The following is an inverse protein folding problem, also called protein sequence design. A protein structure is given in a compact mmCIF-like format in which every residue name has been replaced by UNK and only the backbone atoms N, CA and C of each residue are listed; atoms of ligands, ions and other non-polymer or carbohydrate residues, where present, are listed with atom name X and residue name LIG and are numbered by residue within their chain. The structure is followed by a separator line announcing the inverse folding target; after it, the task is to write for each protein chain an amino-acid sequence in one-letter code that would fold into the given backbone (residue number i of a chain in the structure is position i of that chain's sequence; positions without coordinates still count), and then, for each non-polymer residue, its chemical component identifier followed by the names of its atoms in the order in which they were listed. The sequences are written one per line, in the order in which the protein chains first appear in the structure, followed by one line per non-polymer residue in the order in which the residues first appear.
data_IF_914675604606
#
_entry.id   IF_914675604606
#
_cell.length_a   1.000
_cell.length_b   1.000
_cell.length_c   1.000
_cell.angle_alpha   90.00
_cell.angle_beta   90.00
_cell.angle_gamma   90.00
#
_symmetry.space_group_name_H-M   'P 1'
#
loop_
_entity.id
_entity.type
_entity.pdbx_description
1 polymer ?
#
# COMPACT_ATOMS: atom_id res chain seq x y z
N UNK A 1 34.72 -23.99 5.12
CA UNK A 1 33.20 -23.38 5.90
C UNK A 1 33.23 -22.41 5.17
N UNK A 2 32.21 -22.46 4.27
CA UNK A 2 31.40 -20.94 3.21
C UNK A 2 30.33 -20.85 4.35
N UNK A 3 30.02 -19.59 5.23
CA UNK A 3 29.17 -19.21 5.75
C UNK A 3 27.82 -18.57 4.84
N UNK A 4 27.45 -19.73 4.52
CA UNK A 4 26.03 -19.17 3.53
C UNK A 4 25.22 -18.27 4.73
N UNK A 5 25.61 -16.36 4.32
CA UNK A 5 24.58 -15.52 4.14
C UNK A 5 23.09 -16.12 3.85
N UNK A 6 22.15 -16.14 4.73
CA UNK A 6 20.65 -16.32 4.49
C UNK A 6 20.16 -14.82 2.99
N UNK A 7 19.55 -15.42 2.04
CA UNK A 7 19.14 -14.30 0.96
C UNK A 7 18.31 -13.57 1.70
N UNK A 8 18.33 -12.16 1.67
CA UNK A 8 17.35 -11.33 2.42
C UNK A 8 15.88 -11.53 1.83
N UNK A 9 15.00 -11.70 2.74
CA UNK A 9 14.09 -12.37 2.45
C UNK A 9 13.46 -11.14 1.54
N UNK A 10 13.24 -11.22 0.35
CA UNK A 10 12.74 -10.11 -0.28
C UNK A 10 10.85 -10.88 0.03
N UNK A 11 10.37 -9.93 1.20
CA UNK A 11 9.01 -10.71 1.07
C UNK A 11 8.46 -9.50 -0.14
N UNK A 12 8.09 -10.05 -1.08
CA UNK A 12 6.91 -9.29 -1.73
C UNK A 12 5.54 -8.86 -0.99
N UNK A 13 5.73 -7.41 -0.55
CA UNK A 13 5.17 -6.81 0.46
C UNK A 13 3.83 -7.49 0.11
N UNK A 14 3.12 -7.60 -1.04
CA UNK A 14 2.32 -7.91 -1.70
C UNK A 14 1.47 -9.27 -0.69
N UNK A 15 2.26 -10.01 -0.62
CA UNK A 15 2.10 -11.63 -0.19
C UNK A 15 1.95 -11.79 1.58
N UNK A 16 2.17 -10.27 2.59
CA UNK A 16 2.48 -10.48 3.76
C UNK A 16 0.90 -9.98 3.90
N UNK A 17 0.56 -11.06 5.26
CA UNK A 17 -1.17 -10.71 5.70
C UNK A 17 -0.78 -9.87 7.00
N UNK A 18 -2.08 -9.62 7.36
CA UNK A 18 -2.30 -8.53 8.25
C UNK A 18 -1.62 -8.28 9.87
N UNK A 19 -1.47 -9.67 10.40
CA UNK A 19 -0.41 -9.82 11.34
C UNK A 19 0.72 -9.85 11.41
N UNK A 20 0.97 -10.14 10.76
CA UNK A 20 2.99 -9.80 10.05
C UNK A 20 3.35 -9.01 9.74
N UNK A 21 2.33 -7.43 9.14
CA UNK A 21 2.11 -6.48 8.78
C UNK A 21 2.35 -5.30 9.85
N UNK A 22 1.62 -5.89 11.28
CA UNK A 22 0.84 -5.18 12.60
C UNK A 22 2.63 -5.37 12.96
N UNK A 23 2.86 -6.31 13.13
CA UNK A 23 4.34 -6.81 13.91
C UNK A 23 5.56 -6.28 13.10
N UNK A 24 5.45 -6.25 11.86
CA UNK A 24 6.79 -5.03 10.94
C UNK A 24 6.87 -4.03 11.85
N UNK A 25 5.19 -3.32 11.43
CA UNK A 25 5.07 -1.62 11.86
C UNK A 25 5.00 -1.37 12.83
N UNK A 26 5.72 -2.62 13.97
CA UNK A 26 5.39 -1.97 15.54
C UNK A 26 4.13 -1.91 16.04
N UNK A 27 2.97 -2.39 15.60
CA UNK A 27 1.66 -1.94 16.06
C UNK A 27 1.56 -3.08 16.74
N UNK A 28 0.72 -2.79 17.62
CA UNK A 28 -0.17 -3.87 18.54
C UNK A 28 -1.85 -4.13 18.15
N UNK A 29 -2.15 -5.06 17.31
CA UNK A 29 -2.93 -5.33 16.90
C UNK A 29 -4.34 -5.43 17.91
N UNK A 30 -4.11 -6.00 19.53
CA UNK A 30 -5.03 -5.91 20.20
C UNK A 30 -5.10 -4.87 21.10
N UNK A 31 -4.34 -3.51 20.87
CA UNK A 31 -4.61 -2.21 21.36
C UNK A 31 -5.58 -1.59 21.05
N UNK A 32 -6.78 -0.57 21.00
CA UNK A 32 -7.13 0.53 20.58
C UNK A 32 -6.06 1.35 19.59
N UNK A 33 -4.98 1.74 20.65
CA UNK A 33 -3.89 2.92 19.81
C UNK A 33 -4.06 2.13 18.31
N UNK A 34 -3.03 0.54 18.58
CA UNK A 34 -2.87 0.25 17.40
C UNK A 34 -3.66 -0.23 16.05
N UNK A 35 -4.66 -0.43 16.65
CA UNK A 35 -6.07 -0.12 15.51
C UNK A 35 -6.56 0.63 14.86
N UNK A 36 -6.82 2.36 15.95
CA UNK A 36 -6.58 3.72 15.49
C UNK A 36 -5.52 3.88 14.39
N UNK A 37 -4.09 3.85 15.16
CA UNK A 37 -3.21 4.93 14.06
C UNK A 37 -3.11 3.43 12.53
N UNK A 38 -3.61 2.15 12.54
CA UNK A 38 -3.91 1.23 11.62
C UNK A 38 -5.17 1.59 10.30
N UNK A 39 -6.00 2.22 11.59
CA UNK A 39 -7.60 2.59 10.56
C UNK A 39 -7.09 4.22 9.75
N UNK A 40 -6.12 4.80 10.76
CA UNK A 40 -5.93 6.44 9.54
C UNK A 40 -4.78 5.54 8.95
N UNK A 41 -4.09 4.76 8.64
CA UNK A 41 -3.14 4.31 7.47
C UNK A 41 -4.05 3.60 6.63
N UNK A 42 -4.92 3.18 6.90
CA UNK A 42 -5.99 2.65 5.60
C UNK A 42 -6.68 3.86 5.19
N UNK A 43 -7.35 4.94 6.00
CA UNK A 43 -7.59 6.07 5.09
C UNK A 43 -6.88 6.72 4.56
N UNK A 44 -5.60 6.98 4.57
CA UNK A 44 -4.81 7.68 3.69
C UNK A 44 -4.56 6.47 2.68
N UNK A 45 -4.32 5.62 2.17
CA UNK A 45 -3.91 4.62 1.34
C UNK A 45 -5.24 4.60 0.33
N UNK A 46 -6.67 4.71 0.95
CA UNK A 46 -8.14 4.81 0.23
C UNK A 46 -7.71 6.37 -0.83
N UNK A 47 -8.01 7.40 0.19
CA UNK A 47 -7.60 8.87 -0.22
C UNK A 47 -6.73 8.75 -1.08
N UNK A 48 -5.35 8.09 -1.50
CA UNK A 48 -4.75 7.93 -2.64
C UNK A 48 -4.88 6.75 -3.63
N UNK A 49 -5.53 6.05 -3.52
CA UNK A 49 -6.56 4.99 -4.67
C UNK A 49 -7.39 5.96 -5.43
N UNK A 50 -8.20 7.02 -4.79
CA UNK A 50 -8.72 7.77 -5.07
C UNK A 50 -8.61 8.64 -5.93
N UNK A 51 -7.50 9.59 -5.97
CA UNK A 51 -6.07 10.30 -6.63
C UNK A 51 -6.02 9.41 -7.81
N UNK A 52 -5.30 8.62 -7.77
CA UNK A 52 -4.74 7.49 -8.33
C UNK A 52 -5.86 7.27 -9.61
N UNK A 53 -7.08 6.93 -9.31
CA UNK A 53 -8.06 6.80 -10.01
C UNK A 53 -8.68 7.40 -10.70
N UNK A 54 -8.85 8.46 -10.23
CA UNK A 54 -9.67 9.52 -10.48
C UNK A 54 -8.75 10.07 -11.93
N UNK A 55 -7.33 10.20 -11.65
CA UNK A 55 -6.05 10.52 -12.52
C UNK A 55 -6.30 9.59 -14.00
N UNK A 56 -6.41 8.20 -13.52
CA UNK A 56 -6.52 7.34 -14.37
C UNK A 56 -7.74 7.31 -15.27
N UNK A 57 -8.53 7.75 -14.89
CA UNK A 57 -9.77 7.82 -15.58
C UNK A 57 -9.99 9.46 -16.33
N UNK A 58 -9.28 9.91 -16.09
CA UNK A 58 -9.30 11.76 -17.30
C UNK A 58 -7.88 11.65 -17.73
N UNK A 59 -7.11 10.46 -17.87
CA UNK A 59 -6.24 10.41 -19.10
C UNK A 59 -6.88 9.41 -20.14
N UNK A 60 -6.37 10.25 -21.39
CA UNK A 60 -6.98 9.61 -22.78
C UNK A 60 -6.77 8.51 -23.06
N UNK A 61 -7.23 7.54 -23.50
CA UNK A 61 -6.66 6.27 -23.75
C UNK A 61 -6.20 5.23 -22.78
N UNK A 62 -6.48 5.55 -21.38
CA UNK A 62 -6.57 4.73 -20.26
C UNK A 62 -7.91 3.75 -20.13
N UNK A 63 -8.09 3.27 -21.20
CA UNK A 63 -9.08 2.32 -20.68
C UNK A 63 -8.52 0.67 -20.26
N UNK A 64 -8.85 1.29 -18.61
CA UNK A 64 -8.59 -0.34 -18.42
C UNK A 64 -9.00 -1.60 -18.95
N UNK A 65 -8.79 -3.17 -18.61
CA UNK A 65 -8.91 -3.86 -18.77
C UNK A 65 -10.56 -4.15 -18.57
N UNK A 66 -11.45 -4.03 -19.06
CA UNK A 66 -12.96 -4.37 -18.63
C UNK A 66 -12.70 -6.07 -18.57
N UNK A 67 -13.01 -6.93 -17.39
CA UNK A 67 -13.45 -8.03 -17.43
C UNK A 67 -14.94 -7.69 -16.91
N UNK A 68 -15.72 -8.70 -17.85
CA UNK A 68 -17.88 -8.74 -17.64
C UNK A 68 -18.24 -7.33 -17.15
N UNK A 69 -17.66 -6.38 -17.79
CA UNK A 69 -18.34 -5.20 -17.53
C UNK A 69 -17.59 -4.61 -16.74
N UNK A 70 -16.88 -5.00 -15.76
CA UNK A 70 -16.15 -4.81 -14.47
C UNK A 70 -14.58 -4.17 -14.41
N UNK A 71 -14.22 -2.79 -14.29
CA UNK A 71 -12.74 -2.40 -13.84
C UNK A 71 -12.17 -2.78 -13.08
N UNK A 72 -10.96 -3.39 -13.80
CA UNK A 72 -9.78 -4.53 -12.23
C UNK A 72 -8.90 -2.62 -12.18
N UNK A 73 -9.10 -2.65 -11.08
CA UNK A 73 -8.40 -1.22 -10.49
C UNK A 73 -7.02 -1.25 -10.52
N UNK A 74 -6.46 -2.76 -9.89
CA UNK A 74 -5.38 -3.06 -10.57
C UNK A 74 -4.65 -3.15 -12.07
N UNK A 75 -5.37 -3.18 -12.83
CA UNK A 75 -4.80 -2.75 -14.15
C UNK A 75 -4.99 -1.47 -14.98
N UNK A 76 -6.10 -0.65 -13.72
CA UNK A 76 -6.04 1.00 -14.57
C UNK A 76 -4.48 1.76 -13.99
N UNK A 77 -3.85 1.17 -12.68
CA UNK A 77 -2.93 2.07 -12.10
C UNK A 77 -1.33 1.34 -12.69
N UNK A 78 -1.02 2.18 -12.90
CA UNK A 78 0.77 2.29 -13.57
C UNK A 78 1.32 2.19 -12.27
N UNK A 79 2.51 1.46 -12.42
CA UNK A 79 3.61 1.58 -11.21
C UNK A 79 4.06 2.58 -11.14
N UNK A 80 4.27 4.15 -11.67
CA UNK A 80 4.84 4.79 -11.85
C UNK A 80 3.28 5.79 -11.19
N UNK A 81 2.65 5.61 -11.45
CA UNK A 81 0.92 6.14 -10.60
C UNK A 81 1.36 6.10 -9.15
N UNK A 82 1.59 4.58 -8.93
CA UNK A 82 1.37 4.04 -7.44
C UNK A 82 2.84 4.88 -6.82
N UNK A 83 3.92 4.73 -7.32
CA UNK A 83 5.29 5.27 -6.80
C UNK A 83 5.06 6.83 -6.13
N UNK A 84 4.32 7.59 -7.13
CA UNK A 84 4.53 8.79 -6.87
C UNK A 84 3.56 9.06 -5.93
N UNK A 85 2.82 8.31 -5.88
CA UNK A 85 1.48 8.38 -4.69
C UNK A 85 2.06 8.04 -3.36
N UNK A 86 2.89 6.76 -3.28
CA UNK A 86 3.39 6.11 -1.92
C UNK A 86 4.26 7.64 -1.33
N UNK A 87 5.16 8.56 -2.44
CA UNK A 87 6.13 9.54 -2.35
C UNK A 87 4.89 10.40 -1.82
N UNK A 88 3.81 10.56 -2.01
CA UNK A 88 2.82 11.69 -1.60
C UNK A 88 1.90 11.42 -0.07
N UNK A 89 1.33 10.31 -0.22
CA UNK A 89 1.37 10.07 1.29
C UNK A 89 1.84 9.97 2.46
N UNK A 90 3.21 9.16 2.03
CA UNK A 90 4.37 9.83 3.35
C UNK A 90 4.82 11.16 3.14
N UNK A 91 4.57 12.06 2.59
CA UNK A 91 5.03 13.50 2.60
C UNK A 91 3.45 14.19 3.03
N UNK A 92 2.77 13.92 3.15
CA UNK A 92 1.21 14.50 3.80
C UNK A 92 0.55 13.51 4.66
N UNK A 93 1.16 12.84 5.32
CA UNK A 93 0.98 11.53 6.24
C UNK A 93 0.75 12.53 7.71
N UNK A 94 -0.47 11.99 8.13
CA UNK A 94 -1.14 12.41 9.95
C UNK A 94 0.42 12.49 10.45
N UNK A 95 1.00 13.13 11.27
CA UNK A 95 1.85 12.50 12.33
C UNK A 95 1.79 11.39 13.08
N UNK A 96 0.74 10.74 13.41
CA UNK A 96 1.11 9.16 13.79
C UNK A 96 1.35 8.54 12.66
N UNK A 97 0.71 8.68 11.69
CA UNK A 97 0.61 7.44 10.86
C UNK A 97 2.23 7.56 10.46
N UNK A 98 3.13 8.80 10.38
CA UNK A 98 4.41 9.29 9.26
C UNK A 98 4.60 8.75 9.92
N UNK A 99 5.11 8.87 11.86
CA UNK A 99 6.09 7.67 13.20
C UNK A 99 6.31 6.82 12.09
N UNK A 100 5.05 5.78 11.99
CA UNK A 100 5.26 4.24 11.52
C UNK A 100 5.98 4.38 10.07
N UNK A 101 5.35 5.29 9.09
CA UNK A 101 5.76 5.41 7.82
C UNK A 101 7.30 5.63 7.58
N UNK A 102 7.76 6.27 8.59
CA UNK A 102 9.69 6.24 8.88
C UNK A 102 10.31 5.25 8.68
N UNK A 103 9.48 4.32 9.44
CA UNK A 103 10.31 2.94 9.81
C UNK A 103 10.32 2.09 7.84
N UNK A 104 9.35 2.52 7.44
CA UNK A 104 9.38 1.84 5.76
C UNK A 104 10.17 2.35 4.82
N UNK A 105 10.73 3.37 5.08
CA UNK A 105 11.71 3.87 3.91
C UNK A 105 13.38 3.58 4.14
N UNK A 106 13.79 1.97 4.38
CA UNK A 106 14.85 2.51 4.24
C UNK A 106 15.63 2.82 3.05
N UNK A 107 16.78 3.32 3.12
CA UNK A 107 18.04 3.94 2.72
C UNK A 107 17.82 4.25 1.31
N UNK A 108 16.66 4.39 0.66
CA UNK A 108 16.57 4.71 -0.69
C UNK A 108 15.22 4.44 -1.43
N UNK A 109 14.34 3.43 -0.57
CA UNK A 109 13.46 2.05 -1.48
C UNK A 109 12.65 2.80 -0.82
N UNK A 110 11.70 2.93 -1.81
CA UNK A 110 10.21 3.25 -1.80
C UNK A 110 9.70 2.75 -0.52
N UNK A 111 8.58 3.14 0.13
CA UNK A 111 8.26 2.92 1.76
C UNK A 111 7.28 1.98 1.05
N UNK A 112 7.67 0.88 1.89
CA UNK A 112 6.99 -0.91 1.50
C UNK A 112 5.92 -0.70 2.42
N UNK A 113 5.45 0.00 3.25
CA UNK A 113 4.23 -0.48 4.74
C UNK A 113 3.07 0.47 3.55
N UNK A 114 3.28 2.05 3.34
CA UNK A 114 2.53 2.69 2.12
C UNK A 114 1.99 1.61 0.81
N UNK A 115 3.12 0.75 0.37
CA UNK A 115 2.94 -0.14 -0.74
C UNK A 115 2.11 -1.28 -0.61
N UNK A 116 2.52 -1.75 0.68
CA UNK A 116 1.37 -2.51 1.01
C UNK A 116 -0.11 -2.32 1.32
N UNK A 117 -0.09 -1.20 2.48
CA UNK A 117 -1.18 -0.98 2.58
C UNK A 117 -2.14 -0.39 1.10
N UNK A 118 -1.40 0.19 -0.02
CA UNK A 118 -2.18 0.63 -1.69
C UNK A 118 -2.60 -0.73 -1.77
N UNK A 119 -1.90 -1.61 -1.46
CA UNK A 119 -1.97 -3.24 -1.86
C UNK A 119 -3.27 -3.61 -1.70
N UNK A 120 -3.47 -3.71 -0.64
CA UNK A 120 -4.59 -4.62 0.35
C UNK A 120 -5.74 -3.83 -0.03
N UNK A 121 -5.51 -2.40 -0.23
CA UNK A 121 -7.00 -1.53 -0.60
C UNK A 121 -7.38 -1.91 -1.83
N UNK A 122 -6.29 -2.35 -3.19
CA UNK A 122 -6.94 -2.73 -4.65
C UNK A 122 -7.55 -3.35 -3.95
N UNK A 123 -6.53 -4.71 -3.84
CA UNK A 123 -7.56 -6.39 -3.41
C UNK A 123 -8.93 -6.24 -2.98
N UNK A 124 -8.83 -5.55 -1.86
CA UNK A 124 -10.18 -5.44 -0.79
C UNK A 124 -11.23 -4.93 -2.19
N UNK A 125 -10.93 -3.71 -2.75
CA UNK A 125 -11.60 -3.30 -4.10
C UNK A 125 -12.40 -4.08 -5.42
N UNK A 126 -11.07 -4.10 -5.69
CA UNK A 126 -11.12 -5.58 -6.94
C UNK A 126 -12.12 -6.95 -6.53
N UNK A 127 -12.11 -7.48 -4.96
CA UNK A 127 -12.84 -8.58 -4.61
C UNK A 127 -13.73 -8.42 -3.68
N UNK A 128 -13.85 -7.04 -3.34
CA UNK A 128 -15.56 -6.67 -2.71
C UNK A 128 -16.48 -6.74 -3.60
N UNK A 129 -16.52 -7.28 -4.28
CA UNK A 129 -17.87 -7.41 -5.33
C UNK A 129 -18.69 -8.65 -4.98
N UNK A 130 -19.23 -9.00 -3.29
CA UNK A 130 -20.05 -9.52 -3.06
C UNK A 130 -21.88 -9.08 -2.82
#
# INVERSE_FOLDING_TARGET
MQRETPPAQEHEPQAMGEAEFFHLCGLDKGSGNGQHTYQLMREEAVAGIDRMTLTARSTPGATGAQMDGRTILASMLCESAIRLEIQRIWQFAHPETKAVYDHGSAGNEENWIIRWLLWQEIVRRDGSND
#
